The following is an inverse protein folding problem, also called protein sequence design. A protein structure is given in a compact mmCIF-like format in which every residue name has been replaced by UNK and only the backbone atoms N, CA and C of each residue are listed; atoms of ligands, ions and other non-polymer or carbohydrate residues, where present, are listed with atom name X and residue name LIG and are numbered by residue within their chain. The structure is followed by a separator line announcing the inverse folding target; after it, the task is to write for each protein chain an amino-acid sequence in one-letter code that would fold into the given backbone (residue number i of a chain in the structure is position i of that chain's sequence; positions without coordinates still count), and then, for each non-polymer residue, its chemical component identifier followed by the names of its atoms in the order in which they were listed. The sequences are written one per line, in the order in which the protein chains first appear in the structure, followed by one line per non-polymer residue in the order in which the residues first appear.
data_IF_886640663703
#
_entry.id   IF_886640663703
#
_cell.length_a   1.000
_cell.length_b   1.000
_cell.length_c   1.000
_cell.angle_alpha   90.00
_cell.angle_beta   90.00
_cell.angle_gamma   90.00
#
_symmetry.space_group_name_H-M   'P 1'
#
loop_
_entity.id
_entity.type
_entity.pdbx_description
1 polymer ?
#
# COMPACT_ATOMS: atom_id res chain seq x y z
N UNK A 1 4.70 8.24 15.24
CA UNK A 1 4.78 9.00 14.12
C UNK A 1 4.09 8.41 12.99
N UNK A 2 3.74 9.26 12.07
CA UNK A 2 3.67 8.57 10.57
C UNK A 2 4.39 9.93 9.89
N UNK A 3 5.35 9.17 8.36
CA UNK A 3 6.04 10.11 7.93
C UNK A 3 6.38 9.65 6.66
N UNK A 4 5.72 10.56 5.64
CA UNK A 4 5.41 10.55 4.52
C UNK A 4 6.22 11.85 3.67
N UNK A 5 6.97 11.19 2.46
CA UNK A 5 7.56 11.92 1.61
C UNK A 5 6.53 12.97 0.41
N UNK A 6 7.15 13.87 0.78
CA UNK A 6 5.95 14.97 -0.52
C UNK A 6 6.12 15.12 -1.77
N UNK A 7 5.01 14.87 -2.06
CA UNK A 7 4.87 14.63 -3.66
C UNK A 7 5.74 13.89 -3.95
N UNK A 8 6.10 12.33 -3.85
CA UNK A 8 6.82 11.16 -3.35
C UNK A 8 7.85 11.32 -5.34
N UNK A 9 7.33 10.91 -6.48
CA UNK A 9 7.86 10.72 -7.44
C UNK A 9 8.27 12.10 -8.45
N UNK A 10 7.43 12.80 -8.00
CA UNK A 10 8.01 14.16 -8.41
C UNK A 10 9.03 14.91 -7.18
N UNK A 11 9.33 14.97 -6.52
CA UNK A 11 10.28 14.87 -5.64
C UNK A 11 11.34 14.84 -5.80
N UNK A 12 10.95 12.96 -6.14
CA UNK A 12 12.63 12.17 -7.32
C UNK A 12 12.42 12.69 -8.43
N UNK A 13 12.22 12.97 -9.21
CA UNK A 13 12.58 13.80 -10.51
C UNK A 13 13.18 15.18 -10.12
N UNK A 14 13.08 15.74 -9.28
CA UNK A 14 13.05 17.24 -9.14
C UNK A 14 14.78 16.80 -8.46
N UNK A 15 14.98 15.98 -7.48
CA UNK A 15 15.97 15.32 -7.32
C UNK A 15 16.89 15.14 -7.91
N UNK A 16 16.97 14.57 -9.02
CA UNK A 16 17.63 13.61 -9.93
C UNK A 16 17.45 15.00 -11.55
N UNK A 17 16.86 15.74 -11.85
CA UNK A 17 16.75 16.25 -13.10
C UNK A 17 16.59 17.71 -12.29
N UNK A 18 17.55 18.90 -12.58
CA UNK A 18 17.18 20.33 -11.72
C UNK A 18 15.93 21.03 -13.09
N UNK A 19 15.69 20.50 -14.14
CA UNK A 19 14.57 21.17 -15.18
C UNK A 19 13.67 21.03 -14.06
N UNK A 20 12.82 20.74 -13.52
CA UNK A 20 11.97 20.01 -12.36
C UNK A 20 11.82 20.92 -11.45
N UNK A 21 12.80 21.63 -10.85
CA UNK A 21 12.76 22.12 -9.59
C UNK A 21 12.02 23.73 -9.78
N UNK A 22 11.40 23.86 -8.74
CA UNK A 22 10.07 25.26 -8.97
C UNK A 22 9.31 25.00 -9.62
N UNK A 23 9.07 24.53 -10.55
CA UNK A 23 8.12 24.65 -12.05
C UNK A 23 7.35 23.78 -12.04
N UNK A 24 6.17 23.84 -12.45
CA UNK A 24 4.70 22.97 -12.48
C UNK A 24 5.10 21.73 -13.29
N UNK A 25 5.07 20.55 -12.62
CA UNK A 25 5.65 18.80 -13.32
C UNK A 25 4.78 18.24 -12.62
N UNK A 26 4.37 17.26 -13.36
CA UNK A 26 3.99 15.77 -13.00
C UNK A 26 4.68 14.52 -13.55
N UNK A 27 4.52 13.66 -12.98
CA UNK A 27 4.65 12.54 -13.25
C UNK A 27 3.26 11.67 -13.76
N UNK A 28 3.47 11.05 -14.92
CA UNK A 28 2.64 10.03 -15.43
C UNK A 28 2.88 9.93 -16.94
N UNK A 29 2.25 8.71 -17.82
CA UNK A 29 2.08 8.39 -18.66
C UNK A 29 0.60 9.19 -19.72
N UNK A 30 -0.30 8.35 -19.22
CA UNK A 30 -1.45 8.42 -19.49
C UNK A 30 -2.61 9.31 -18.44
N UNK A 31 -2.02 8.93 -17.43
CA UNK A 31 -2.83 9.42 -16.07
C UNK A 31 -1.85 10.30 -15.17
N UNK A 32 -2.00 11.61 -14.50
CA UNK A 32 -1.35 11.94 -13.68
C UNK A 32 -1.08 10.61 -12.55
N UNK A 33 0.30 10.36 -12.17
CA UNK A 33 0.31 9.77 -11.06
C UNK A 33 1.16 10.34 -9.45
N UNK A 34 1.76 11.79 -9.82
CA UNK A 34 2.06 12.50 -8.93
C UNK A 34 2.04 13.97 -9.85
N UNK A 35 1.68 14.99 -8.89
CA UNK A 35 1.61 16.55 -9.43
C UNK A 35 3.02 16.90 -8.22
N UNK A 36 3.75 17.95 -8.91
CA UNK A 36 4.54 18.36 -7.77
C UNK A 36 3.37 19.66 -7.14
N UNK A 37 3.66 20.48 -5.90
CA UNK A 37 3.41 21.41 -5.14
C UNK A 37 3.10 22.62 -5.95
N UNK A 38 3.54 23.01 -6.77
CA UNK A 38 3.48 23.93 -7.99
C UNK A 38 2.34 23.55 -8.84
N UNK A 39 2.53 22.38 -9.61
CA UNK A 39 1.43 21.45 -10.25
C UNK A 39 -0.06 21.39 -9.64
N UNK A 40 -0.07 21.37 -8.77
CA UNK A 40 -1.24 21.27 -7.58
C UNK A 40 -1.64 22.24 -7.32
N UNK A 41 -1.00 23.97 -7.09
CA UNK A 41 -1.56 24.88 -6.88
C UNK A 41 -2.37 25.54 -8.06
N UNK A 42 -1.76 24.96 -9.16
CA UNK A 42 -2.69 25.06 -10.50
C UNK A 42 -4.04 24.13 -10.91
N UNK A 43 -4.48 23.20 -9.70
CA UNK A 43 -5.14 22.36 -10.00
C UNK A 43 -5.11 21.30 -10.04
N UNK A 44 -3.96 20.61 -10.48
CA UNK A 44 -3.67 19.62 -11.28
C UNK A 44 -3.01 18.17 -10.06
N UNK A 45 -3.82 17.52 -10.23
CA UNK A 45 -3.63 16.52 -9.37
C UNK A 45 -3.63 14.74 -9.95
N UNK A 46 -3.24 13.80 -9.04
CA UNK A 46 -3.07 12.57 -9.10
C UNK A 46 -4.35 11.89 -9.77
N UNK A 47 -4.50 10.84 -10.78
CA UNK A 47 -6.02 10.59 -11.39
C UNK A 47 -6.50 11.58 -13.03
N UNK A 48 -6.12 12.66 -12.60
CA UNK A 48 -6.20 13.85 -14.20
C UNK A 48 -5.57 12.76 -15.47
N UNK A 49 -5.96 13.09 -16.71
CA UNK A 49 -5.64 12.07 -18.01
C UNK A 49 -4.41 13.28 -18.51
N UNK A 50 -2.93 12.96 -18.56
CA UNK A 50 -2.01 14.32 -19.25
C UNK A 50 -2.42 14.32 -20.35
N UNK A 51 -3.26 13.83 -21.15
CA UNK A 51 -3.76 14.64 -21.84
C UNK A 51 -4.44 16.16 -21.87
N UNK A 52 -5.38 16.10 -20.60
CA UNK A 52 -6.26 16.89 -20.56
C UNK A 52 -5.11 17.95 -19.36
N UNK A 53 -3.89 17.98 -19.06
CA UNK A 53 -3.27 18.76 -18.20
C UNK A 53 -2.27 19.41 -19.78
N UNK A 54 -2.21 18.68 -20.61
CA UNK A 54 -1.07 19.09 -21.89
C UNK A 54 -2.13 20.33 -22.43
N UNK A 55 -3.46 20.10 -22.71
CA UNK A 55 -4.04 21.09 -23.26
C UNK A 55 -4.47 21.70 -22.52
N UNK A 56 -4.99 21.77 -20.88
CA UNK A 56 -5.23 22.75 -19.73
C UNK A 56 -4.05 24.33 -19.49
N UNK A 57 -2.92 23.34 -19.25
CA UNK A 57 -1.56 24.03 -18.60
C UNK A 57 -0.56 23.61 -19.21
N UNK A 58 -0.32 23.90 -20.44
CA UNK A 58 0.97 23.69 -21.42
C UNK A 58 2.21 23.68 -21.36
N UNK A 59 2.88 24.20 -20.17
CA UNK A 59 3.95 25.08 -19.25
C UNK A 59 4.18 24.45 -18.13
N UNK A 60 3.29 23.19 -17.85
CA UNK A 60 3.50 22.03 -17.45
C UNK A 60 4.32 20.93 -17.58
N UNK A 61 5.51 20.62 -17.14
CA UNK A 61 5.98 19.61 -17.58
C UNK A 61 5.74 18.25 -16.94
N UNK A 62 6.02 17.38 -18.27
CA UNK A 62 5.72 15.57 -17.74
C UNK A 62 6.76 14.84 -18.06
N UNK A 63 6.96 14.30 -16.87
CA UNK A 63 8.15 13.31 -16.47
C UNK A 63 7.95 12.10 -16.89
N UNK A 64 8.14 11.02 -17.41
CA UNK A 64 7.99 9.49 -17.72
C UNK A 64 7.75 8.95 -16.00
N UNK A 65 7.58 7.82 -15.96
CA UNK A 65 7.20 6.98 -15.17
C UNK A 65 8.57 6.00 -14.78
N UNK A 66 9.48 6.60 -13.66
CA UNK A 66 10.78 5.88 -13.57
C UNK A 66 10.70 4.49 -12.24
N UNK A 67 10.01 3.35 -12.41
CA UNK A 67 9.58 2.45 -11.43
C UNK A 67 10.57 2.31 -10.59
N UNK A 68 11.87 1.73 -11.27
CA UNK A 68 13.15 1.56 -10.31
C UNK A 68 13.66 2.41 -9.52
N UNK A 69 13.74 3.94 -9.96
CA UNK A 69 14.48 4.95 -9.08
C UNK A 69 13.76 5.46 -8.13
N UNK A 70 12.44 4.96 -8.41
CA UNK A 70 11.35 5.07 -6.98
C UNK A 70 11.68 3.81 -6.43
N UNK A 71 11.47 2.48 -6.49
CA UNK A 71 11.59 1.61 -5.59
C UNK A 71 13.12 2.04 -4.73
N UNK A 72 13.95 2.40 -5.35
CA UNK A 72 15.56 2.54 -4.52
C UNK A 72 15.07 3.63 -3.53
N UNK A 73 14.66 4.83 -3.82
CA UNK A 73 14.48 5.86 -3.12
C UNK A 73 13.62 5.59 -1.78
N UNK A 74 12.52 4.57 -1.94
CA UNK A 74 11.79 3.94 -1.40
C UNK A 74 12.03 3.12 -0.49
N UNK A 75 13.39 2.55 -0.82
CA UNK A 75 14.51 1.23 0.04
C UNK A 75 15.36 2.39 1.05
N UNK A 76 16.07 3.59 0.36
CA UNK A 76 16.70 3.95 1.49
C UNK A 76 16.02 4.57 2.20
N UNK A 77 14.95 5.48 2.17
CA UNK A 77 13.76 6.43 2.72
C UNK A 77 13.44 5.45 3.95
N UNK A 78 13.25 4.45 3.68
CA UNK A 78 12.74 3.26 4.90
C UNK A 78 14.23 2.57 5.76
N UNK A 79 15.47 2.88 5.46
CA UNK A 79 16.31 2.63 6.07
C UNK A 79 16.51 4.03 6.85
N UNK A 80 16.35 5.18 6.23
CA UNK A 80 16.04 6.11 6.84
C UNK A 80 15.71 5.72 8.80
N UNK A 81 14.28 5.44 7.89
CA UNK A 81 12.91 5.67 9.18
C UNK A 81 13.34 4.20 10.44
N UNK A 82 13.97 3.19 9.58
CA UNK A 82 14.74 1.62 10.83
C UNK A 82 15.64 2.17 11.76
N UNK A 83 16.44 3.47 11.46
CA UNK A 83 16.98 3.74 12.61
C UNK A 83 16.96 4.72 13.71
N UNK A 84 16.05 5.26 13.58
CA UNK A 84 14.50 5.60 14.74
C UNK A 84 14.35 4.77 15.49
N UNK A 85 13.76 3.40 14.76
CA UNK A 85 13.19 3.14 15.15
C UNK A 85 13.06 1.38 15.12
N UNK A 86 12.85 0.20 15.14
CA UNK A 86 12.66 -1.13 14.34
C UNK A 86 11.29 -1.04 14.29
N UNK A 87 10.51 -0.39 14.89
CA UNK A 87 9.32 -0.32 14.43
C UNK A 87 8.41 0.45 13.53
N UNK A 88 9.05 -0.24 12.60
CA UNK A 88 7.92 0.78 11.41
C UNK A 88 7.12 -0.16 10.24
N UNK A 89 5.92 0.43 10.27
CA UNK A 89 4.69 -0.45 9.05
C UNK A 89 4.86 0.47 8.03
N UNK A 90 5.34 0.04 7.10
CA UNK A 90 5.14 0.26 5.54
C UNK A 90 3.57 0.63 5.56
N UNK A 91 3.25 1.74 5.15
CA UNK A 91 1.73 2.03 4.79
C UNK A 91 2.01 1.85 3.13
N UNK A 92 3.19 2.72 2.61
CA UNK A 92 2.83 2.64 0.82
C UNK A 92 4.58 3.02 0.48
N UNK A 93 5.22 3.27 -0.91
CA UNK A 93 6.75 3.16 -1.05
C UNK A 93 6.87 4.45 0.04
N UNK A 94 6.17 5.68 -0.02
CA UNK A 94 6.59 6.38 0.77
C UNK A 94 6.28 7.13 2.14
N UNK A 95 5.12 6.63 2.73
CA UNK A 95 4.85 6.56 3.95
C UNK A 95 5.13 5.53 4.56
N UNK A 96 5.35 5.66 6.43
CA UNK A 96 5.31 4.45 7.45
C UNK A 96 4.67 5.21 8.60
N UNK A 97 4.45 4.10 9.28
CA UNK A 97 3.88 4.18 10.60
C UNK A 97 5.46 4.23 11.38
N UNK A 98 5.49 5.00 12.40
CA UNK A 98 6.59 4.23 13.50
C UNK A 98 6.08 4.72 14.63
N UNK A 99 6.26 3.58 15.85
CA UNK A 99 6.22 3.68 16.99
C UNK A 99 7.54 4.23 17.59
N UNK A 100 7.56 4.88 18.32
CA UNK A 100 8.76 5.69 19.02
C UNK A 100 8.54 5.85 20.40
N UNK A 101 7.61 5.55 20.89
CA UNK A 101 7.45 5.25 22.48
C UNK A 101 8.71 5.01 23.47
N UNK A 102 8.96 5.80 24.11
CA UNK A 102 10.34 5.70 24.97
C UNK A 102 11.71 5.78 24.55
N UNK A 103 11.40 5.80 23.30
CA UNK A 103 12.98 6.45 22.48
C UNK A 103 12.96 8.07 21.85
N UNK A 104 11.83 8.37 22.17
CA UNK A 104 12.31 10.09 22.28
C UNK A 104 12.66 11.08 22.86
N UNK A 105 13.47 10.66 23.91
CA UNK A 105 13.62 11.04 25.70
C UNK A 105 13.37 12.05 26.09
N UNK A 106 11.75 12.30 25.55
CA UNK A 106 10.90 13.25 26.69
C UNK A 106 10.30 14.39 25.06
N UNK A 107 11.86 14.56 23.93
CA UNK A 107 11.68 15.43 22.41
C UNK A 107 10.99 14.72 21.20
N UNK A 108 9.70 14.31 21.47
CA UNK A 108 9.20 14.07 20.13
C UNK A 108 8.98 14.78 18.65
N UNK A 109 8.91 16.31 18.87
CA UNK A 109 9.16 17.20 17.83
C UNK A 109 10.78 16.89 17.54
N UNK A 110 11.95 17.21 18.15
CA UNK A 110 12.87 17.08 17.63
C UNK A 110 13.81 15.99 17.30
N UNK A 111 12.74 14.75 17.57
CA UNK A 111 13.17 13.46 16.56
C UNK A 111 11.92 13.30 15.55
N UNK A 112 10.93 14.11 15.31
CA UNK A 112 10.67 14.08 14.36
C UNK A 112 11.54 15.09 13.16
N UNK A 113 11.84 16.02 13.63
CA UNK A 113 12.89 17.02 12.82
C UNK A 113 13.90 16.36 12.45
N UNK A 114 14.60 15.32 12.90
CA UNK A 114 15.80 14.50 12.82
C UNK A 114 15.82 13.37 11.58
N UNK A 115 14.25 12.87 11.72
CA UNK A 115 13.72 12.18 10.86
C UNK A 115 13.73 12.84 9.40
N UNK A 116 13.60 14.21 9.57
CA UNK A 116 12.94 14.90 8.04
C UNK A 116 14.18 15.18 7.83
N UNK A 117 15.56 15.56 8.54
CA UNK A 117 16.67 15.91 8.25
C UNK A 117 17.37 14.99 7.57
N UNK A 118 17.28 13.90 8.36
CA UNK A 118 17.95 12.98 7.66
C UNK A 118 17.80 11.98 6.08
N UNK A 119 16.35 12.26 6.29
CA UNK A 119 15.44 11.87 4.71
C UNK A 119 16.48 12.60 3.66
N UNK A 120 16.11 14.08 4.11
CA UNK A 120 16.03 15.33 3.13
C UNK A 120 18.37 14.97 2.69
N UNK A 121 19.02 15.19 3.80
CA UNK A 121 20.28 14.72 3.33
C UNK A 121 21.22 13.36 2.73
N UNK A 122 20.35 12.25 3.11
CA UNK A 122 20.66 10.86 2.75
C UNK A 122 19.91 10.73 1.50
N UNK A 123 18.90 10.69 1.50
CA UNK A 123 17.93 10.66 -0.07
C UNK A 123 17.71 11.61 -0.38
N UNK A 124 17.82 13.10 -0.35
CA UNK A 124 17.58 13.62 -0.98
C UNK A 124 16.40 14.49 -0.94
N UNK A 125 14.97 13.71 -0.05
CA UNK A 125 13.63 14.01 -0.48
C UNK A 125 12.86 14.82 0.70
N UNK A 126 11.46 16.08 0.66
CA UNK A 126 10.83 16.54 1.50
C UNK A 126 10.45 15.40 2.26
N UNK A 127 9.89 15.35 3.77
CA UNK A 127 9.37 14.17 4.68
C UNK A 127 8.32 15.02 5.28
N UNK A 128 7.17 14.71 5.08
CA UNK A 128 6.61 15.59 6.27
C UNK A 128 6.10 14.91 7.57
N UNK A 129 5.70 14.93 8.91
CA UNK A 129 6.12 14.04 9.74
C UNK A 129 4.83 14.64 10.74
N UNK A 130 3.82 13.76 11.06
CA UNK A 130 2.69 13.72 12.08
C UNK A 130 2.64 13.19 13.47
N UNK A 131 2.97 13.89 14.41
CA UNK A 131 2.92 13.29 15.51
C UNK A 131 2.06 12.90 16.69
N UNK A 132 1.40 11.59 16.94
CA UNK A 132 -0.09 11.46 17.62
C UNK A 132 -0.05 10.46 18.33
N UNK A 133 -1.03 9.99 19.54
CA UNK A 133 -1.18 8.66 19.88
C UNK A 133 -1.69 7.97 19.24
N UNK A 134 -2.70 7.88 18.00
CA UNK A 134 -2.85 6.73 17.34
C UNK A 134 -2.65 6.92 15.56
N UNK A 135 -2.46 5.94 14.97
CA UNK A 135 -2.01 5.82 13.23
C UNK A 135 -3.07 7.17 13.03
N UNK A 136 -4.01 7.00 13.27
CA UNK A 136 -5.09 7.71 12.40
C UNK A 136 -5.30 9.55 12.31
N UNK A 137 -4.90 9.99 14.17
CA UNK A 137 -4.32 10.73 14.42
C UNK A 137 -2.96 11.49 13.55
N UNK A 138 -2.17 10.07 13.88
CA UNK A 138 -0.48 10.64 13.02
C UNK A 138 -0.52 10.99 11.71
N UNK A 139 -1.47 10.36 11.08
CA UNK A 139 -1.91 10.58 9.53
C UNK A 139 -2.37 11.48 9.56
N UNK A 140 -3.28 12.18 10.03
CA UNK A 140 -3.86 13.44 10.05
C UNK A 140 -3.14 14.19 10.15
N UNK A 141 -2.19 14.33 10.95
CA UNK A 141 -1.35 15.51 11.56
C UNK A 141 0.21 15.68 10.52
N UNK A 142 0.48 14.11 9.52
CA UNK A 142 1.53 14.46 8.85
C UNK A 142 0.44 14.84 7.12
N UNK A 143 -0.35 14.83 6.93
CA UNK A 143 -1.42 15.59 6.05
C UNK A 143 -1.52 17.00 6.27
N UNK A 144 -1.43 17.59 7.12
CA UNK A 144 -1.19 18.58 7.98
C UNK A 144 -0.01 19.59 8.03
N UNK A 145 1.09 18.88 7.68
CA UNK A 145 2.42 19.16 8.21
C UNK A 145 2.91 19.29 6.63
N UNK A 146 2.35 18.73 5.73
CA UNK A 146 2.86 19.20 4.24
C UNK A 146 2.70 20.84 3.84
N UNK A 147 3.82 21.14 2.83
CA UNK A 147 5.16 20.04 2.35
C UNK A 147 5.67 20.50 3.73
N UNK A 148 6.67 19.40 3.78
CA UNK A 148 8.18 19.58 4.73
C UNK A 148 7.78 20.23 6.06
N UNK A 149 6.96 19.64 6.44
CA UNK A 149 6.87 20.11 8.09
C UNK A 149 6.84 19.12 9.23
N UNK A 150 6.65 19.56 10.43
CA UNK A 150 5.87 18.29 11.58
C UNK A 150 4.64 19.36 12.17
N UNK A 151 3.81 18.53 12.28
CA UNK A 151 2.93 18.40 13.17
C UNK A 151 2.52 17.37 14.52
N UNK A 152 2.78 17.91 15.70
CA UNK A 152 2.42 17.05 16.77
C UNK A 152 1.16 17.69 17.29
N UNK A 153 0.68 16.37 18.24
CA UNK A 153 -1.01 16.59 18.51
C UNK A 153 -0.81 15.72 19.51
N UNK A 154 -1.11 16.61 20.76
CA UNK A 154 -1.10 16.03 22.42
C UNK A 154 -2.41 16.08 22.63
N UNK A 155 -2.49 15.18 23.74
CA UNK A 155 -3.31 14.92 24.17
C UNK A 155 -4.93 16.12 24.26
N UNK A 156 -4.69 16.98 24.75
CA UNK A 156 -5.66 18.66 24.42
C UNK A 156 -5.62 19.07 22.89
N UNK A 157 -5.04 19.18 22.16
CA UNK A 157 -5.23 19.36 20.88
C UNK A 157 -6.06 18.12 20.29
N UNK A 158 -5.52 16.40 21.04
CA UNK A 158 -6.54 15.91 20.17
C UNK A 158 -7.83 15.86 20.44
N UNK A 159 -8.13 15.93 21.89
CA UNK A 159 -9.51 16.70 22.37
C UNK A 159 -10.56 17.23 21.52
N UNK A 160 -9.78 18.01 20.99
CA UNK A 160 -10.39 20.04 20.63
C UNK A 160 -10.35 19.01 19.36
N UNK A 161 -9.48 18.45 18.69
CA UNK A 161 -9.72 18.71 17.32
C UNK A 161 -11.00 17.12 16.96
N UNK A 162 -10.30 15.91 17.36
CA UNK A 162 -11.03 14.82 17.18
C UNK A 162 -12.68 14.80 16.74
N UNK A 163 -12.99 15.52 17.34
CA UNK A 163 -14.65 15.53 17.49
C UNK A 163 -15.21 16.29 16.22
N UNK A 164 -14.39 17.25 15.35
CA UNK A 164 -14.57 17.92 14.42
C UNK A 164 -13.89 17.29 13.32
N UNK A 165 -13.63 16.10 13.18
CA UNK A 165 -12.66 15.70 12.32
C UNK A 165 -14.30 15.06 11.51
N UNK A 166 -13.89 15.35 9.79
CA UNK A 166 -14.95 14.83 8.84
C UNK A 166 -14.87 13.58 8.58
N UNK A 167 -16.10 12.36 8.20
CA UNK A 167 -15.74 11.32 8.15
C UNK A 167 -14.76 11.07 6.82
N UNK A 168 -15.22 11.69 6.25
CA UNK A 168 -14.93 11.57 4.20
C UNK A 168 -13.16 11.67 4.74
N UNK A 169 -12.71 12.93 5.31
CA UNK A 169 -11.10 12.34 5.79
C UNK A 169 -10.64 11.32 6.17
N UNK A 170 -11.22 10.62 6.86
CA UNK A 170 -10.80 9.73 7.40
C UNK A 170 -10.15 7.87 6.87
N UNK A 171 -8.65 8.32 7.13
CA UNK A 171 -8.48 7.19 6.25
C UNK A 171 -9.05 5.84 6.48
N UNK A 172 -9.27 5.11 5.27
CA UNK A 172 -10.06 3.61 5.07
C UNK A 172 -11.78 4.05 4.78
N UNK A 173 -12.40 5.34 4.79
CA UNK A 173 -13.31 5.72 4.37
C UNK A 173 -13.36 6.36 3.22
N UNK A 174 -13.65 5.45 2.33
CA UNK A 174 -13.87 5.40 0.35
C UNK A 174 -15.29 6.12 0.54
N UNK A 175 -15.62 6.72 -0.83
CA UNK A 175 -16.52 7.03 -1.54
C UNK A 175 -17.79 6.05 -1.58
N UNK A 176 -17.79 4.65 -0.89
CA UNK A 176 -18.92 3.95 -0.62
C UNK A 176 -19.42 4.36 0.27
N UNK A 177 -18.55 4.18 1.50
CA UNK A 177 -18.42 3.77 3.29
C UNK A 177 -18.94 5.56 3.11
N UNK A 178 -18.10 6.34 2.74
CA UNK A 178 -18.94 7.86 2.50
C UNK A 178 -20.41 8.07 2.37
N UNK A 179 -20.72 7.96 1.39
CA UNK A 179 -21.83 7.60 0.92
C UNK A 179 -23.22 7.39 2.29
N UNK A 180 -23.14 5.95 2.62
CA UNK A 180 -23.30 5.14 4.31
C UNK A 180 -23.47 6.59 4.77
N UNK A 181 -22.55 7.02 5.35
CA UNK A 181 -22.45 7.71 6.42
C UNK A 181 -23.27 8.91 6.10
N UNK A 182 -22.84 9.70 5.31
CA UNK A 182 -24.08 10.67 4.46
C UNK A 182 -25.34 10.39 4.60
N UNK A 183 -25.61 9.65 3.87
CA UNK A 183 -27.28 8.74 3.56
C UNK A 183 -27.86 8.95 5.38
N UNK A 184 -26.68 8.42 6.23
CA UNK A 184 -27.47 8.06 7.53
C UNK A 184 -27.59 9.67 8.50
N UNK A 185 -26.89 10.76 7.89
CA UNK A 185 -26.77 12.02 8.16
C UNK A 185 -25.35 11.90 9.09
N UNK A 186 -24.41 11.25 9.03
CA UNK A 186 -22.89 11.37 10.26
C UNK A 186 -22.00 12.14 9.32
N UNK A 187 -21.80 13.07 9.39
CA UNK A 187 -20.66 13.59 8.82
C UNK A 187 -18.99 14.17 9.64
N UNK A 188 -19.70 14.85 10.98
CA UNK A 188 -18.33 14.42 11.63
C UNK A 188 -18.03 13.26 13.05
N UNK A 189 -16.63 13.07 13.44
CA UNK A 189 -16.49 12.40 14.24
C UNK A 189 -17.15 12.11 15.58
N UNK A 190 -18.51 14.08 16.05
CA UNK A 190 -19.19 13.89 17.25
C UNK A 190 -20.27 12.77 16.70
N UNK A 191 -20.64 12.79 15.27
CA UNK A 191 -21.77 12.56 15.18
C UNK A 191 -22.14 11.06 15.63
N UNK A 192 -21.10 10.50 16.01
CA UNK A 192 -20.51 8.72 16.32
C UNK A 192 -20.72 8.88 17.34
N UNK A 193 -20.87 9.51 18.37
CA UNK A 193 -20.81 9.86 19.98
C UNK A 193 -22.33 9.19 20.30
N UNK A 194 -22.07 8.02 21.32
CA UNK A 194 -23.40 7.28 21.55
C UNK A 194 -23.99 5.79 20.67
N UNK A 195 -23.48 6.13 19.87
CA UNK A 195 -23.92 5.09 18.87
C UNK A 195 -22.81 3.74 18.82
N UNK A 196 -23.87 2.75 18.74
CA UNK A 196 -22.95 1.42 19.19
C UNK A 196 -22.72 1.02 17.65
N UNK A 197 -22.33 -0.53 17.46
CA UNK A 197 -22.13 -1.15 16.18
C UNK A 197 -22.61 -1.52 15.66
N UNK A 198 -24.33 -1.98 16.72
CA UNK A 198 -25.05 -2.42 15.73
C UNK A 198 -26.13 -1.23 15.41
N UNK A 199 -26.05 0.22 15.98
CA UNK A 199 -26.65 1.29 15.36
C UNK A 199 -26.16 1.27 14.06
N UNK A 200 -24.82 1.25 14.10
CA UNK A 200 -24.15 1.74 12.76
C UNK A 200 -24.16 0.66 11.43
N UNK A 201 -24.49 -0.36 11.77
CA UNK A 201 -24.44 -1.52 11.50
C UNK A 201 -26.15 -1.75 10.54
N UNK A 202 -27.22 -1.06 11.19
CA UNK A 202 -28.36 -1.00 11.05
C UNK A 202 -28.28 0.28 9.54
N UNK A 203 -27.37 1.03 9.63
CA UNK A 203 -27.40 2.48 8.72
C UNK A 203 -26.40 1.46 7.64
N UNK A 204 -26.13 0.73 7.45
CA UNK A 204 -25.70 -0.15 6.26
C UNK A 204 -23.62 -0.48 6.16
N UNK A 205 -23.10 0.16 7.20
CA UNK A 205 -21.87 -0.39 7.02
C UNK A 205 -21.90 -1.44 7.73
N UNK A 206 -20.67 -2.17 7.58
CA UNK A 206 -19.93 -3.78 7.18
C UNK A 206 -19.63 -3.60 8.98
N UNK A 207 -19.08 -4.90 9.57
CA UNK A 207 -19.31 -4.81 11.04
C UNK A 207 -18.20 -4.21 11.43
N UNK A 208 -16.82 -4.25 10.42
CA UNK A 208 -15.92 -4.05 10.91
C UNK A 208 -15.64 -2.67 10.73
N UNK A 209 -16.49 -1.70 9.57
CA UNK A 209 -16.01 -0.57 9.90
C UNK A 209 -17.01 0.38 10.51
N UNK A 210 -17.76 -0.40 11.20
CA UNK A 210 -18.85 -0.24 12.22
C UNK A 210 -18.02 -0.20 13.67
N UNK A 211 -17.53 -0.98 14.04
CA UNK A 211 -16.58 -1.48 15.28
C UNK A 211 -15.19 -0.07 14.87
N UNK A 212 -14.31 0.21 13.93
CA UNK A 212 -13.68 1.07 13.41
C UNK A 212 -14.13 2.45 13.87
N UNK A 213 -15.43 2.90 13.83
CA UNK A 213 -16.30 4.16 13.85
C UNK A 213 -16.20 4.50 15.38
N UNK A 214 -17.01 3.34 15.89
CA UNK A 214 -17.21 3.79 17.07
C UNK A 214 -15.42 3.39 18.22
N UNK A 215 -14.36 3.07 17.70
CA UNK A 215 -13.11 3.09 18.00
C UNK A 215 -12.66 4.58 17.58
N UNK A 216 -12.61 5.36 16.82
CA UNK A 216 -12.30 6.39 16.40
C UNK A 216 -13.45 7.30 17.27
N UNK A 217 -14.19 7.36 17.59
CA UNK A 217 -15.05 8.35 17.78
C UNK A 217 -14.82 8.81 20.07
N UNK A 218 -14.40 6.96 20.40
CA UNK A 218 -14.10 7.08 21.37
C UNK A 218 -12.51 7.37 21.77
N UNK A 219 -12.08 7.30 21.00
CA UNK A 219 -10.52 7.46 21.23
C UNK A 219 -9.56 6.40 21.29
N UNK A 220 -9.93 5.44 20.89
CA UNK A 220 -9.49 4.02 21.24
C UNK A 220 -8.98 3.68 19.90
N UNK A 221 -8.96 4.06 18.60
CA UNK A 221 -8.77 3.63 17.40
C UNK A 221 -6.82 3.11 17.77
N UNK A 222 -6.96 2.20 16.56
CA UNK A 222 -5.88 1.67 16.17
C UNK A 222 -4.06 2.26 16.56
N UNK A 223 -3.77 2.22 17.46
CA UNK A 223 -1.63 2.42 17.52
C UNK A 223 -0.87 1.94 17.63
N UNK A 224 -1.35 0.26 17.45
CA UNK A 224 -0.57 -1.10 16.98
C UNK A 224 0.41 -0.86 15.26
N UNK A 225 1.67 -0.80 15.82
CA UNK A 225 2.29 -1.00 14.53
C UNK A 225 2.12 -2.38 14.18
N UNK A 226 2.62 -2.56 13.16
CA UNK A 226 2.06 -4.47 12.14
C UNK A 226 3.70 -4.38 11.80
N UNK A 227 4.30 -4.77 11.87
CA UNK A 227 5.73 -5.41 10.97
C UNK A 227 5.17 -6.43 9.97
N UNK A 228 5.82 -5.90 8.65
CA UNK A 228 5.33 -6.58 7.41
C UNK A 228 6.04 -7.76 7.48
N UNK A 229 4.71 -8.50 7.30
CA UNK A 229 4.57 -10.03 7.21
C UNK A 229 5.14 -10.77 5.74
N UNK A 230 5.77 -11.88 5.92
CA UNK A 230 5.55 -12.38 4.36
C UNK A 230 4.93 -11.79 3.53
N UNK A 231 5.07 -11.52 2.30
CA UNK A 231 4.37 -11.62 0.94
C UNK A 231 3.40 -11.83 0.90
N UNK A 232 2.51 -11.71 0.51
CA UNK A 232 0.77 -12.51 0.56
C UNK A 232 0.65 -12.94 -1.20
N UNK A 233 1.08 -11.65 -1.99
CA UNK A 233 0.94 -12.27 -3.31
C UNK A 233 1.92 -11.04 -4.26
N UNK A 234 2.24 -11.29 -5.63
CA UNK A 234 3.74 -10.20 -6.29
C UNK A 234 2.08 -10.21 -7.56
N UNK A 235 2.59 -9.16 -8.16
CA UNK A 235 1.61 -8.60 -9.33
C UNK A 235 2.20 -7.37 -9.94
N UNK A 236 1.67 -7.43 -11.07
CA UNK A 236 1.87 -6.29 -11.75
C UNK A 236 0.89 -5.58 -12.78
N UNK A 237 0.29 -5.06 -13.29
CA UNK A 237 -0.75 -4.29 -14.30
C UNK A 237 -0.30 -2.86 -14.90
N UNK A 238 -1.02 -3.08 -16.03
CA UNK A 238 -0.44 -1.66 -16.90
C UNK A 238 -1.56 -1.57 -17.88
N UNK A 239 -1.24 -0.13 -17.45
CA UNK A 239 -2.45 0.64 -18.09
C UNK A 239 -1.88 1.25 -19.64
N UNK A 240 -2.86 1.64 -20.39
CA UNK A 240 -2.59 1.84 -22.03
C UNK A 240 -3.60 2.11 -22.48
N UNK A 241 -2.86 3.39 -23.57
CA UNK A 241 -4.29 3.54 -24.90
C UNK A 241 -5.65 2.47 -24.96
N UNK A 242 -6.79 2.54 -25.20
CA UNK A 242 -7.71 1.66 -25.30
C UNK A 242 -7.69 1.01 -26.87
N UNK A 243 -7.50 -0.55 -26.65
CA UNK A 243 -7.04 -1.34 -28.03
C UNK A 243 -7.57 -2.43 -27.79
N UNK A 244 -7.97 -2.85 -28.84
CA UNK A 244 -8.95 -4.61 -28.93
C UNK A 244 -7.52 -5.19 -29.62
N UNK A 245 -6.61 -4.72 -30.19
CA UNK A 245 -5.89 -5.83 -30.54
C UNK A 245 -4.91 -6.60 -29.71
N UNK A 246 -5.36 -7.74 -29.87
CA UNK A 246 -4.67 -9.01 -29.49
C UNK A 246 -3.43 -8.79 -29.03
N UNK A 247 -2.24 -8.68 -29.96
CA UNK A 247 -1.05 -9.16 -29.77
C UNK A 247 -0.59 -7.69 -28.95
N UNK A 248 -1.29 -6.63 -29.00
CA UNK A 248 -0.87 -5.71 -27.82
C UNK A 248 -1.10 -5.67 -26.08
N UNK A 249 -2.42 -6.40 -26.04
CA UNK A 249 -2.79 -6.47 -24.95
C UNK A 249 -2.13 -8.54 -24.40
N UNK A 250 -1.67 -9.20 -25.19
CA UNK A 250 -1.01 -10.13 -24.95
C UNK A 250 0.45 -9.58 -24.34
N UNK A 251 0.81 -8.89 -25.35
CA UNK A 251 2.43 -8.40 -24.98
C UNK A 251 2.48 -7.69 -23.26
N UNK A 252 1.57 -7.01 -23.05
CA UNK A 252 1.67 -5.98 -22.03
C UNK A 252 0.69 -7.49 -21.04
N UNK A 253 0.12 -8.16 -21.05
CA UNK A 253 0.34 -9.25 -20.13
C UNK A 253 1.56 -10.05 -19.54
N UNK A 254 2.10 -10.48 -20.74
CA UNK A 254 3.81 -11.44 -20.52
C UNK A 254 4.53 -10.07 -20.25
N UNK A 255 4.80 -9.06 -20.27
CA UNK A 255 5.44 -7.96 -19.88
C UNK A 255 5.16 -8.15 -18.31
N UNK A 256 3.99 -7.85 -17.99
CA UNK A 256 3.25 -8.28 -16.47
C UNK A 256 3.26 -9.28 -15.66
N UNK A 257 3.28 -10.37 -16.15
CA UNK A 257 3.97 -11.28 -16.15
C UNK A 257 5.74 -11.65 -15.77
N UNK A 258 6.53 -11.51 -16.42
CA UNK A 258 7.54 -11.16 -16.15
C UNK A 258 7.88 -10.31 -14.60
N UNK A 259 7.29 -9.09 -14.85
CA UNK A 259 7.88 -8.48 -13.76
C UNK A 259 6.82 -8.58 -12.53
N UNK A 260 6.26 -9.00 -12.62
CA UNK A 260 5.58 -9.68 -11.31
C UNK A 260 6.43 -11.10 -10.66
N UNK A 261 7.04 -11.89 -12.16
CA UNK A 261 8.11 -12.95 -11.06
C UNK A 261 9.08 -12.53 -10.52
N UNK A 262 9.90 -10.94 -11.44
CA UNK A 262 10.99 -10.47 -11.00
C UNK A 262 10.90 -9.75 -9.40
N UNK A 263 9.73 -9.41 -8.95
CA UNK A 263 9.31 -8.90 -7.21
C UNK A 263 9.38 -10.23 -6.64
N UNK A 264 9.33 -11.59 -6.97
CA UNK A 264 9.32 -13.17 -6.23
C UNK A 264 11.30 -12.52 -5.28
N UNK A 265 12.17 -12.08 -6.33
CA UNK A 265 13.55 -12.03 -5.67
C UNK A 265 13.91 -13.37 -5.07
N UNK A 266 14.72 -13.27 -3.79
CA UNK A 266 14.62 -14.69 -3.03
C UNK A 266 13.46 -15.22 -2.34
N UNK A 267 12.25 -15.29 -2.90
CA UNK A 267 11.45 -15.30 -2.29
C UNK A 267 10.86 -17.20 -2.63
N UNK A 268 11.45 -18.42 -2.50
CA UNK A 268 11.38 -19.56 -2.83
C UNK A 268 10.12 -20.53 -2.76
N UNK A 269 9.07 -19.72 -2.26
CA UNK A 269 7.49 -20.22 -2.00
C UNK A 269 6.83 -20.40 -3.30
N UNK A 270 6.32 -21.32 -3.99
CA UNK A 270 5.88 -21.47 -5.12
C UNK A 270 4.51 -21.26 -4.81
N UNK A 271 4.20 -20.59 -6.24
CA UNK A 271 2.69 -20.10 -6.59
C UNK A 271 1.75 -21.35 -6.95
N UNK A 272 0.56 -21.61 -6.97
CA UNK A 272 -0.06 -22.66 -7.64
C UNK A 272 -1.34 -22.02 -8.44
N UNK A 273 -1.23 -20.47 -7.99
CA UNK A 273 -2.38 -20.25 -8.74
C UNK A 273 -2.31 -18.81 -9.03
N UNK A 274 -2.80 -18.21 -9.83
CA UNK A 274 -2.80 -16.92 -10.45
C UNK A 274 -4.29 -16.11 -11.13
N UNK A 275 -4.43 -14.59 -10.64
CA UNK A 275 -5.30 -14.05 -11.06
C UNK A 275 -4.82 -12.75 -12.41
N UNK A 276 -5.84 -13.27 -13.44
CA UNK A 276 -5.47 -11.88 -14.92
C UNK A 276 -6.82 -10.85 -14.37
N UNK A 277 -6.28 -9.57 -14.33
CA UNK A 277 -7.15 -8.54 -14.27
C UNK A 277 -7.18 -7.64 -15.29
N UNK A 278 -8.57 -7.59 -16.05
CA UNK A 278 -8.81 -7.03 -17.23
C UNK A 278 -9.68 -6.14 -17.32
N UNK A 279 -9.34 -4.38 -17.45
CA UNK A 279 -9.91 -3.54 -17.23
C UNK A 279 -10.46 -2.83 -18.89
N UNK A 280 -11.84 -2.27 -19.08
CA UNK A 280 -12.11 -1.66 -19.83
C UNK A 280 -12.14 -0.16 -20.39
N UNK A 281 -12.33 0.46 -21.59
CA UNK A 281 -12.84 1.81 -21.48
C UNK A 281 -13.66 2.30 -21.03
N UNK A 282 -14.52 1.74 -20.45
CA UNK A 282 -15.79 2.23 -19.53
C UNK A 282 -15.73 2.04 -17.91
N UNK A 283 -14.63 1.43 -17.63
CA UNK A 283 -14.11 1.31 -16.14
C UNK A 283 -14.36 0.26 -15.86
N UNK A 284 -14.97 -0.48 -16.63
CA UNK A 284 -15.64 -2.28 -15.87
C UNK A 284 -14.41 -2.95 -16.45
N UNK A 285 -14.32 -3.87 -14.72
CA UNK A 285 -12.82 -4.27 -14.65
C UNK A 285 -13.37 -6.07 -14.53
N UNK A 286 -13.01 -6.80 -15.10
CA UNK A 286 -12.76 -8.34 -14.63
C UNK A 286 -11.88 -9.03 -14.09
N UNK A 287 -11.79 -10.19 -13.60
CA UNK A 287 -10.58 -10.96 -13.04
C UNK A 287 -11.27 -12.35 -13.06
N UNK A 288 -10.29 -13.03 -13.69
CA UNK A 288 -10.37 -14.22 -14.20
C UNK A 288 -9.04 -15.06 -12.78
N UNK A 289 -9.48 -16.45 -12.61
CA UNK A 289 -8.51 -16.42 -11.67
C UNK A 289 -8.38 -18.67 -12.11
N UNK A 290 -7.57 -19.00 -11.98
CA UNK A 290 -7.11 -19.94 -12.34
C UNK A 290 -5.95 -21.01 -11.53
N UNK A 291 -6.10 -22.11 -11.45
CA UNK A 291 -4.83 -22.40 -11.19
C UNK A 291 -3.07 -22.88 -11.99
N UNK A 292 -1.97 -22.85 -11.70
CA UNK A 292 -1.08 -23.43 -12.21
C UNK A 292 -1.06 -25.40 -12.43
N UNK A 293 -0.65 -25.72 -13.29
CA UNK A 293 -0.75 -27.52 -13.49
C UNK A 293 0.32 -27.92 -13.11
N UNK A 294 1.25 -27.36 -11.86
CA UNK A 294 2.08 -27.36 -10.86
C UNK A 294 2.48 -26.22 -10.21
N UNK A 295 2.96 -26.00 -9.06
CA UNK A 295 3.64 -25.11 -8.53
C UNK A 295 5.09 -24.50 -8.88
N UNK A 296 5.18 -23.28 -9.37
CA UNK A 296 6.19 -23.24 -10.13
C UNK A 296 6.25 -21.42 -10.30
N UNK A 297 7.33 -20.95 -10.62
CA UNK A 297 7.96 -19.63 -10.77
C UNK A 297 8.35 -19.83 -12.55
N UNK A 298 8.55 -21.29 -12.99
CA UNK A 298 8.89 -21.03 -14.40
C UNK A 298 7.87 -19.73 -15.50
N UNK A 299 8.37 -18.76 -15.87
CA UNK A 299 7.87 -18.04 -16.52
C UNK A 299 7.08 -18.39 -18.26
N UNK A 300 7.54 -19.42 -18.44
CA UNK A 300 7.21 -20.05 -19.33
C UNK A 300 5.24 -20.65 -19.02
N UNK A 301 5.30 -21.39 -18.38
CA UNK A 301 4.84 -21.21 -17.26
C UNK A 301 3.40 -21.08 -17.01
N UNK A 302 3.83 -19.84 -16.32
CA UNK A 302 3.06 -18.77 -15.82
C UNK A 302 2.48 -17.76 -17.26
N UNK A 303 2.83 -17.63 -17.97
CA UNK A 303 2.88 -17.25 -19.24
C UNK A 303 1.70 -17.44 -19.97
N UNK A 304 1.91 -18.93 -20.07
CA UNK A 304 0.54 -19.89 -20.57
C UNK A 304 -0.11 -20.10 -19.93
N UNK A 305 -0.53 -20.01 -18.56
CA UNK A 305 -1.67 -20.14 -17.91
C UNK A 305 -2.48 -18.29 -17.88
N UNK A 306 -1.69 -17.33 -17.66
CA UNK A 306 -2.23 -16.44 -17.65
C UNK A 306 -2.50 -15.97 -18.88
N UNK A 307 -2.27 -16.45 -19.90
CA UNK A 307 -2.98 -15.96 -21.28
C UNK A 307 -4.08 -17.12 -21.61
N UNK A 308 -4.60 -18.15 -21.02
CA UNK A 308 -5.49 -18.94 -20.92
C UNK A 308 -6.59 -18.40 -20.23
N UNK A 309 -5.75 -17.95 -19.16
CA UNK A 309 -7.22 -16.66 -18.08
C UNK A 309 -7.89 -15.37 -18.79
N UNK A 310 -6.68 -15.03 -19.48
CA UNK A 310 -6.90 -14.18 -20.60
C UNK A 310 -8.36 -14.57 -21.22
N UNK A 311 -8.19 -15.47 -22.58
CA UNK A 311 -8.88 -15.91 -22.96
C UNK A 311 -9.68 -16.19 -22.40
N UNK A 312 -10.50 -16.50 -21.48
CA UNK A 312 -11.67 -17.25 -20.73
C UNK A 312 -11.81 -16.07 -20.18
N UNK A 313 -11.58 -14.84 -19.73
CA UNK A 313 -12.44 -13.49 -19.65
C UNK A 313 -13.45 -13.09 -20.83
N UNK A 314 -13.18 -13.50 -22.20
CA UNK A 314 -14.07 -13.25 -22.84
C UNK A 314 -14.21 -11.88 -23.80
N UNK A 315 -12.89 -11.04 -23.48
CA UNK A 315 -12.52 -10.03 -23.96
C UNK A 315 -12.18 -9.83 -25.18
N UNK A 316 -11.85 -10.50 -25.95
CA UNK A 316 -11.94 -10.61 -27.61
C UNK A 316 -13.55 -10.21 -28.32
N UNK A 317 -14.71 -10.71 -27.24
CA UNK A 317 -15.90 -11.10 -27.59
C UNK A 317 -16.65 -9.69 -27.67
N UNK A 318 -15.94 -8.84 -25.81
CA UNK A 318 -16.86 -8.81 -25.63
C UNK A 318 -16.81 -6.93 -26.15
N UNK A 319 -16.44 -6.68 -27.03
CA UNK A 319 -16.42 -5.29 -27.76
C UNK A 319 -15.95 -3.73 -27.13
N UNK A 320 -15.45 -3.68 -25.97
CA UNK A 320 -15.37 -2.72 -25.30
C UNK A 320 -13.54 -2.50 -25.96
N UNK A 321 -12.66 -1.61 -25.73
CA UNK A 321 -11.19 -2.07 -25.37
C UNK A 321 -10.94 -1.76 -24.23
N UNK A 322 -9.59 -2.30 -24.40
CA UNK A 322 -9.09 -3.03 -23.15
C UNK A 322 -7.84 -1.30 -22.81
N UNK A 323 -8.00 -1.22 -21.32
CA UNK A 323 -7.38 -0.12 -20.82
C UNK A 323 -6.08 -0.50 -20.07
N UNK A 324 -6.27 -1.56 -19.33
CA UNK A 324 -5.57 -2.11 -18.42
C UNK A 324 -5.21 -3.77 -18.65
N UNK A 325 -4.36 -3.96 -18.74
CA UNK A 325 -4.15 -6.06 -17.90
C UNK A 325 -2.96 -6.29 -17.31
N UNK A 326 -3.18 -7.00 -16.19
CA UNK A 326 -2.04 -7.29 -15.73
C UNK A 326 -2.29 -8.93 -15.04
N UNK A 327 -1.42 -9.64 -13.94
CA UNK A 327 -1.42 -10.55 -13.26
C UNK A 327 -1.39 -10.20 -11.64
N UNK A 328 -2.02 -10.86 -10.73
CA UNK A 328 -1.69 -10.96 -9.92
C UNK A 328 -1.29 -12.87 -9.71
N UNK A 329 -0.05 -12.84 -8.65
CA UNK A 329 0.02 -14.50 -8.24
C UNK A 329 0.14 -14.38 -6.79
N UNK A 330 -0.85 -14.90 -6.32
CA UNK A 330 -0.76 -15.11 -4.69
C UNK A 330 -0.04 -16.44 -4.29
N UNK A 331 0.94 -16.11 -3.32
CA UNK A 331 1.63 -16.94 -2.53
C UNK A 331 1.49 -17.58 -1.88
N UNK A 332 2.10 -18.77 -1.27
CA UNK A 332 1.46 -19.97 -0.24
C UNK A 332 1.83 -19.64 1.22
N UNK A 333 0.87 -19.43 1.93
CA UNK A 333 1.78 -19.03 3.60
C UNK A 333 2.89 -19.70 3.87
N UNK A 334 3.86 -19.17 4.70
CA UNK A 334 5.07 -19.36 4.91
C UNK A 334 4.85 -20.97 5.22
N UNK A 335 5.10 -22.16 5.34
CA UNK A 335 5.52 -22.83 6.31
C UNK A 335 6.14 -22.08 7.85
N UNK A 336 5.39 -22.82 8.97
CA UNK A 336 5.95 -22.34 10.15
C UNK A 336 7.01 -23.53 10.35
N UNK A 337 8.61 -22.67 10.63
CA UNK A 337 9.77 -23.45 10.69
C UNK A 337 9.33 -24.35 11.22
N UNK A 338 10.42 -25.74 10.87
CA UNK A 338 10.19 -26.71 11.22
C UNK A 338 11.32 -26.60 12.29
N UNK A 339 11.67 -26.02 12.97
CA UNK A 339 12.18 -26.62 14.32
C UNK A 339 11.54 -27.00 15.68
N UNK A 340 11.20 -28.59 15.55
CA UNK A 340 10.71 -29.01 16.44
C UNK A 340 10.13 -30.54 15.66
N UNK A 341 11.10 -30.99 14.92
CA UNK A 341 10.90 -32.44 14.80
C UNK A 341 11.87 -33.33 15.97
N UNK A 342 10.66 -33.49 17.31
CA UNK A 342 10.74 -34.28 17.83
C UNK A 342 11.74 -35.35 17.87
N UNK A 343 12.67 -35.37 18.42
CA UNK A 343 13.62 -36.70 18.80
C UNK A 343 12.32 -37.90 19.43
N UNK A 344 12.00 -38.53 18.23
CA UNK A 344 11.05 -39.77 18.79
C UNK A 344 12.43 -40.54 19.52
N UNK A 345 11.37 -40.59 20.72
CA UNK A 345 12.46 -41.83 21.94
C UNK A 345 12.63 -42.95 21.08
N UNK A 346 13.84 -43.59 20.57
CA UNK A 346 13.99 -44.98 20.58
C UNK A 346 13.27 -45.84 21.56
N UNK A 347 12.54 -47.18 21.01
CA UNK A 347 12.55 -47.45 21.90
C UNK A 347 13.61 -47.84 22.92
N UNK A 348 14.29 -48.51 23.90
CA UNK A 348 14.91 -48.97 24.50
C UNK A 348 14.25 -50.71 24.73
N UNK A 349 15.48 -51.37 23.95
CA UNK A 349 15.16 -52.70 24.27
C UNK A 349 15.23 -53.39 25.45
N UNK A 350 14.20 -53.86 25.78
CA UNK A 350 13.74 -54.65 27.41
C UNK A 350 14.84 -56.01 26.75
N UNK A 351 15.73 -55.73 27.41
CA UNK A 351 16.62 -57.37 27.39
C UNK A 351 16.04 -58.46 28.57
N UNK A 352 15.33 -59.05 28.54
CA UNK A 352 15.49 -60.11 29.03
C UNK A 352 15.94 -61.10 29.83
N UNK A 353 16.82 -61.08 30.97
CA UNK A 353 17.54 -61.67 31.14
C UNK A 353 17.11 -62.47 32.48
N UNK A 354 16.11 -63.56 32.32
CA UNK A 354 15.83 -64.70 33.14
C UNK A 354 17.27 -65.40 33.32
N UNK A 355 17.56 -65.58 35.20
CA UNK A 355 18.09 -66.31 35.75
C UNK A 355 17.79 -66.72 36.37
N UNK A 356 16.99 -68.16 36.82
CA UNK A 356 16.75 -69.05 37.94
C UNK A 356 18.15 -69.47 39.00
N UNK A 357 18.33 -69.13 39.85
CA UNK A 357 18.60 -69.99 40.71
C UNK A 357 18.19 -70.31 42.19
N UNK A 358 17.92 -71.57 42.53
CA UNK A 358 17.26 -72.14 44.00
C UNK A 358 18.38 -71.81 45.13
N UNK A 359 17.99 -71.71 45.98
CA UNK A 359 18.68 -71.68 47.35
C UNK A 359 17.49 -71.36 48.23
#
# INVERSE_FOLDING_TARGET
MHADADAFFASVEQRDDTRYRGVPMVVGEQVVACASYEARALGIHAGMPVGQVRRQWPATLVAPVRGEAYEEASARLFEVFRRFTPLVEPGSMEEAFLDVTGRDRGDVAGMAGAIRAAARREVGLPVSVGVARTKLMAKLASRRAKPDGVVVVDAELEARVRPRLRLDDLWGVGPVTYEKLHTAELFVVSDLYGLSVDDLRSRGLSTAMARRMVSIAAGTDDATIRLPGPRGSVGATRSFSATRTRSTVEAVLRASVQRALSRLGDDERLPTRLEVVVRYDDGVQTTERGLLPEPTTAPEAVDAAALRLLARSGWEQDGRGVTLVGVSIPLPRPRPDGREQEQTPQPQASGEGRQRQKG
#
